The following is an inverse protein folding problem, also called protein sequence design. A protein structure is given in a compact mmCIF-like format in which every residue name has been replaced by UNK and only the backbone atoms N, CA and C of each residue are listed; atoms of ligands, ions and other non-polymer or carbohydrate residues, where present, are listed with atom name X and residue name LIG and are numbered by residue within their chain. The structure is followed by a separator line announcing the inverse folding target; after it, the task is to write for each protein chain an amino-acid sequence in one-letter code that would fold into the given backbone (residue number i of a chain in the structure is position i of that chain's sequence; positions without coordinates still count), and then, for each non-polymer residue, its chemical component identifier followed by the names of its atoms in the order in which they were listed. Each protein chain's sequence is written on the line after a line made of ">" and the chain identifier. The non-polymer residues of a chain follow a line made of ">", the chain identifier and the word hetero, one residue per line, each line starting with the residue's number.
data_IF_422051941426
#
_entry.id   IF_422051941426
#
_cell.length_a   1.000
_cell.length_b   1.000
_cell.length_c   1.000
_cell.angle_alpha   90.00
_cell.angle_beta   90.00
_cell.angle_gamma   90.00
#
_symmetry.space_group_name_H-M   'P 1'
#
loop_
_entity.id
_entity.type
_entity.pdbx_description
1 polymer ?
#
# COMPACT_ATOMS: atom_id res chain seq x y z
N UNK A 1 0.50 13.39 20.16
CA UNK A 1 -0.32 12.45 20.28
C UNK A 1 -0.17 11.97 21.39
N UNK A 2 -1.14 11.62 22.49
CA UNK A 2 -1.60 10.80 24.03
C UNK A 2 -1.09 9.11 23.77
N UNK A 3 -1.49 8.31 22.55
CA UNK A 3 -1.38 7.00 22.12
C UNK A 3 -0.17 6.56 21.89
N UNK A 4 0.99 7.78 21.04
CA UNK A 4 2.53 7.32 20.93
C UNK A 4 2.79 7.20 21.90
N UNK A 5 2.64 8.35 22.57
CA UNK A 5 3.32 8.63 24.18
C UNK A 5 3.42 7.35 25.04
N UNK A 6 2.01 6.97 25.61
CA UNK A 6 1.67 5.39 26.02
C UNK A 6 2.06 4.17 25.54
N UNK A 7 1.79 4.03 24.41
CA UNK A 7 2.11 2.63 23.74
C UNK A 7 3.30 2.56 22.85
N UNK A 8 3.68 3.87 22.63
CA UNK A 8 5.04 3.61 21.33
C UNK A 8 4.81 4.12 20.43
N UNK A 9 5.95 3.75 19.28
CA UNK A 9 5.27 4.59 17.99
C UNK A 9 5.02 3.23 17.38
N UNK A 10 3.86 3.78 15.89
CA UNK A 10 3.33 2.65 15.11
C UNK A 10 4.44 1.79 14.40
N UNK A 11 4.09 0.57 14.34
CA UNK A 11 4.62 -0.62 13.70
C UNK A 11 4.27 -1.24 12.51
N UNK A 12 3.33 -0.64 12.12
CA UNK A 12 2.50 -0.22 10.49
C UNK A 12 1.68 0.64 10.03
N UNK A 13 2.23 1.02 8.63
CA UNK A 13 1.45 2.05 8.03
C UNK A 13 0.75 1.35 7.09
N UNK A 14 -0.60 1.20 6.91
CA UNK A 14 -1.28 1.05 5.62
C UNK A 14 -2.53 2.46 5.36
N UNK A 15 -1.63 2.04 3.77
CA UNK A 15 -2.63 3.05 3.38
C UNK A 15 -3.73 2.48 2.26
N UNK A 16 -4.69 3.10 1.92
CA UNK A 16 -5.72 2.14 1.11
C UNK A 16 -6.50 3.54 0.22
N UNK A 17 -6.24 3.40 -0.81
CA UNK A 17 -7.51 4.53 -2.21
C UNK A 17 -8.64 3.61 -2.48
N UNK A 18 -9.50 4.76 -2.43
CA UNK A 18 -11.03 4.19 -3.20
C UNK A 18 -10.21 4.09 -4.84
N UNK A 19 -10.91 2.76 -5.17
CA UNK A 19 -10.10 2.54 -6.83
C UNK A 19 -12.04 2.96 -7.96
N UNK A 20 -12.15 3.87 -8.34
CA UNK A 20 -12.91 4.31 -9.01
C UNK A 20 -13.70 3.08 -10.00
N UNK A 21 -12.56 1.88 -10.63
CA UNK A 21 -12.95 0.72 -11.27
C UNK A 21 -13.14 0.02 -10.37
N UNK A 22 -13.52 -0.04 -9.23
CA UNK A 22 -14.61 -1.13 -8.29
C UNK A 22 -15.68 -1.38 -9.24
N UNK A 23 -16.36 -2.58 -9.16
CA UNK A 23 -17.48 -3.36 -9.67
C UNK A 23 -18.47 -2.55 -9.27
N UNK A 24 -18.92 -2.67 -7.81
CA UNK A 24 -19.69 -1.76 -7.22
C UNK A 24 -20.00 -0.29 -7.58
N UNK A 25 -18.67 0.66 -8.38
CA UNK A 25 -18.88 1.71 -8.48
C UNK A 25 -19.54 1.90 -9.64
N UNK A 26 -18.85 1.05 -10.66
CA UNK A 26 -19.17 0.95 -11.96
C UNK A 26 -20.23 0.47 -12.60
N UNK A 27 -20.86 -0.57 -11.88
CA UNK A 27 -22.63 -0.64 -12.24
C UNK A 27 -23.51 0.12 -11.36
N UNK A 28 -23.32 0.73 -10.69
CA UNK A 28 -23.87 1.71 -10.18
C UNK A 28 -23.99 3.72 -11.31
N UNK A 29 -23.21 3.46 -11.95
CA UNK A 29 -23.12 4.56 -13.00
C UNK A 29 -23.91 4.97 -13.87
N UNK A 30 -24.68 6.03 -14.21
CA UNK A 30 -25.56 5.98 -15.24
C UNK A 30 -24.53 6.03 -16.89
N UNK A 31 -25.11 5.89 -18.18
CA UNK A 31 -24.18 6.17 -19.01
C UNK A 31 -23.59 7.69 -19.22
N UNK A 32 -22.29 7.01 -19.40
CA UNK A 32 -21.57 8.54 -19.20
C UNK A 32 -21.15 9.08 -17.98
N UNK A 33 -21.69 8.71 -16.78
CA UNK A 33 -21.33 8.93 -15.79
C UNK A 33 -19.94 8.44 -15.51
N UNK A 34 -19.08 9.29 -14.76
CA UNK A 34 -17.60 8.97 -14.26
C UNK A 34 -17.72 9.01 -12.61
N UNK A 35 -17.01 8.11 -12.35
CA UNK A 35 -16.63 7.51 -10.51
C UNK A 35 -16.45 9.46 -9.72
N UNK A 36 -16.00 10.36 -10.58
CA UNK A 36 -15.34 11.57 -9.90
C UNK A 36 -16.68 12.72 -9.93
N UNK A 37 -17.31 12.01 -10.71
CA UNK A 37 -18.52 13.30 -10.58
C UNK A 37 -19.89 12.77 -9.82
N UNK A 38 -19.59 11.18 -8.93
CA UNK A 38 -20.35 10.81 -7.81
C UNK A 38 -19.95 10.21 -6.55
N UNK A 39 -19.37 10.96 -6.19
CA UNK A 39 -18.40 11.10 -4.86
C UNK A 39 -19.51 10.22 -4.00
N UNK A 40 -20.60 10.55 -3.98
CA UNK A 40 -21.31 9.91 -2.98
C UNK A 40 -21.57 8.32 -3.26
N UNK A 41 -21.20 7.65 -4.09
CA UNK A 41 -21.18 6.24 -4.75
C UNK A 41 -19.61 6.04 -4.46
N UNK A 42 -18.91 6.44 -4.51
CA UNK A 42 -17.42 6.79 -4.28
C UNK A 42 -17.08 6.24 -2.93
N UNK A 43 -17.81 7.03 -2.21
CA UNK A 43 -16.91 7.41 -0.29
C UNK A 43 -17.98 6.28 0.04
N UNK A 44 -19.47 5.58 -0.53
CA UNK A 44 -20.54 4.89 0.20
C UNK A 44 -19.52 3.17 -0.21
N UNK A 45 -18.90 3.38 -1.19
CA UNK A 45 -18.36 2.09 -1.55
C UNK A 45 -16.99 1.60 -1.10
N UNK A 46 -16.12 2.84 -0.95
CA UNK A 46 -15.17 3.25 0.06
C UNK A 46 -15.46 2.58 1.74
N UNK A 47 -16.27 3.56 1.81
CA UNK A 47 -16.72 2.71 3.42
C UNK A 47 -16.96 1.41 3.92
N UNK A 48 -17.30 0.99 3.12
CA UNK A 48 -18.10 -0.55 3.40
C UNK A 48 -16.26 -1.43 3.52
N UNK A 49 -15.96 -0.98 1.96
CA UNK A 49 -14.67 -2.00 1.50
C UNK A 49 -13.58 -1.37 3.04
N UNK A 50 -13.56 0.08 3.65
CA UNK A 50 -12.23 0.08 4.22
C UNK A 50 -13.28 -0.29 5.97
N UNK A 51 -14.40 -0.31 6.24
CA UNK A 51 -14.97 -1.48 7.21
C UNK A 51 -14.49 -2.67 7.10
N UNK A 52 -14.79 -3.40 5.89
CA UNK A 52 -14.19 -4.85 5.89
C UNK A 52 -12.98 -5.25 6.31
N UNK A 53 -12.07 -3.94 6.11
CA UNK A 53 -10.56 -3.87 6.04
C UNK A 53 -10.30 -4.06 7.16
N UNK A 54 -11.17 -2.97 8.32
CA UNK A 54 -10.80 -3.09 9.48
C UNK A 54 -10.90 -3.96 10.49
N UNK A 55 -11.90 -4.64 9.97
CA UNK A 55 -12.64 -5.93 10.15
C UNK A 55 -11.55 -6.64 10.25
N UNK A 56 -11.21 -7.15 8.84
CA UNK A 56 -10.05 -8.20 8.95
C UNK A 56 -8.53 -8.07 9.87
N UNK A 57 -8.01 -6.36 9.72
CA UNK A 57 -6.88 -6.20 10.12
C UNK A 57 -7.43 -6.42 11.77
N UNK A 58 -8.14 -5.85 12.55
CA UNK A 58 -8.54 -5.93 13.85
C UNK A 58 -9.16 -7.07 14.55
N UNK A 59 -10.14 -7.35 14.00
CA UNK A 59 -11.09 -8.27 14.73
C UNK A 59 -10.68 -9.91 14.33
N UNK A 60 -10.14 -9.99 13.05
CA UNK A 60 -9.65 -11.35 12.30
C UNK A 60 -8.08 -11.49 12.70
N UNK A 61 -7.68 -10.10 13.43
CA UNK A 61 -5.96 -10.23 13.65
C UNK A 61 -4.82 -10.63 12.31
N UNK A 62 -5.57 -10.68 11.08
CA UNK A 62 -4.71 -11.09 10.20
C UNK A 62 -3.12 -10.90 9.95
N UNK A 63 -2.87 -9.75 10.50
CA UNK A 63 -1.52 -9.30 10.65
C UNK A 63 -0.72 -9.43 11.97
N UNK A 64 -1.91 -10.05 12.67
CA UNK A 64 -1.59 -10.36 14.30
C UNK A 64 -2.45 -9.38 15.38
N UNK A 65 -2.05 -9.53 16.61
CA UNK A 65 -3.28 -8.58 17.24
C UNK A 65 -2.36 -7.31 17.58
N UNK A 66 -3.57 -6.29 16.94
CA UNK A 66 -3.76 -4.88 17.30
C UNK A 66 -3.79 -4.45 18.58
N UNK A 67 -2.78 -3.70 19.51
CA UNK A 67 -2.82 -3.21 21.13
C UNK A 67 -3.55 -1.54 20.58
N UNK A 68 -3.80 -0.83 19.63
CA UNK A 68 -3.78 0.48 18.94
C UNK A 68 -4.04 0.74 17.18
N UNK A 69 -5.09 1.55 17.03
CA UNK A 69 -4.54 1.85 15.74
C UNK A 69 -5.10 3.21 15.75
N UNK A 70 -4.70 4.01 15.13
CA UNK A 70 -5.09 5.44 14.04
C UNK A 70 -5.50 5.52 13.14
N UNK A 71 -6.65 5.86 12.84
CA UNK A 71 -7.37 6.77 11.29
C UNK A 71 -7.29 7.35 11.08
N UNK A 72 -6.91 8.21 9.83
CA UNK A 72 -6.98 9.66 9.14
C UNK A 72 -7.74 9.10 7.97
N UNK A 73 -8.94 9.60 7.35
CA UNK A 73 -9.60 9.89 6.55
C UNK A 73 -9.39 10.63 5.61
N UNK A 74 -8.99 10.79 4.27
CA UNK A 74 -8.43 12.55 3.75
C UNK A 74 -9.37 12.18 2.18
N UNK A 75 -10.42 13.71 2.38
CA UNK A 75 -11.08 13.46 0.94
C UNK A 75 -10.27 14.64 0.46
N UNK A 76 -9.96 13.96 -0.89
CA UNK A 76 -9.37 15.29 -1.69
C UNK A 76 -9.86 15.86 -2.60
N UNK A 77 -9.84 17.55 -3.02
CA UNK A 77 -11.01 17.72 -3.79
C UNK A 77 -11.00 17.37 -5.47
N UNK A 78 -10.01 16.51 -5.73
CA UNK A 78 -10.12 16.01 -7.16
C UNK A 78 -9.39 14.43 -6.82
N UNK A 79 -9.64 13.99 -5.86
CA UNK A 79 -9.31 12.81 -5.42
C UNK A 79 -10.09 11.83 -4.77
N UNK A 80 -10.06 10.02 -4.94
CA UNK A 80 -10.62 9.71 -4.18
C UNK A 80 -10.19 9.40 -2.61
N UNK A 81 -11.42 9.22 -1.92
CA UNK A 81 -11.13 8.71 -0.51
C UNK A 81 -10.03 7.82 -0.17
N UNK A 82 -9.52 8.69 0.57
CA UNK A 82 -8.42 7.60 0.80
C UNK A 82 -8.36 7.61 2.98
N UNK A 83 -7.73 6.59 3.13
CA UNK A 83 -7.12 6.53 4.26
C UNK A 83 -5.80 5.81 4.67
N UNK A 84 -5.35 6.87 5.82
CA UNK A 84 -4.16 6.46 6.23
C UNK A 84 -4.41 5.88 7.83
N UNK A 85 -3.70 4.45 8.28
CA UNK A 85 -3.87 3.43 9.12
C UNK A 85 -2.26 3.49 9.60
N UNK A 86 -2.65 3.93 10.90
CA UNK A 86 -1.28 3.39 11.71
C UNK A 86 -1.55 2.71 12.84
N UNK A 87 -0.90 1.07 12.79
CA UNK A 87 -0.95 0.10 13.27
C UNK A 87 -0.20 0.21 14.52
N UNK A 88 -0.23 -0.08 15.88
CA UNK A 88 0.72 -0.45 16.86
C UNK A 88 0.38 -1.78 17.45
N UNK A 89 1.20 -2.56 16.96
CA UNK A 89 1.24 -4.48 17.42
C UNK A 89 1.30 -4.61 18.47
N UNK A 90 0.29 -5.99 18.98
CA UNK A 90 1.45 -6.13 20.21
C UNK A 90 2.69 -7.08 20.26
N UNK A 91 3.28 -6.92 21.48
CA UNK A 91 4.98 -7.07 21.25
C UNK A 91 4.70 -8.51 20.73
N UNK A 92 4.26 -9.49 20.64
CA UNK A 92 5.07 -11.18 19.81
C UNK A 92 4.63 -10.86 18.62
N UNK A 93 3.51 -9.61 17.76
CA UNK A 93 3.24 -9.39 16.70
C UNK A 93 4.24 -9.24 15.81
N UNK A 94 5.39 -7.62 16.39
CA UNK A 94 6.08 -6.62 15.76
C UNK A 94 6.56 -6.82 15.01
N UNK A 95 6.60 -6.23 13.93
CA UNK A 95 7.25 -6.69 12.32
C UNK A 95 9.14 -6.18 12.64
N UNK A 96 10.00 -6.82 13.22
CA UNK A 96 11.18 -6.62 14.20
C UNK A 96 12.24 -7.16 13.46
N UNK A 97 11.84 -8.20 12.57
CA UNK A 97 12.71 -8.85 11.84
C UNK A 97 12.04 -8.96 10.78
N UNK A 98 13.73 -9.16 9.83
CA UNK A 98 13.17 -9.38 8.43
C UNK A 98 12.26 -10.57 8.02
N UNK A 99 12.30 -12.19 8.70
CA UNK A 99 11.49 -12.63 8.01
C UNK A 99 9.99 -12.43 8.82
N UNK A 100 10.04 -11.83 9.73
CA UNK A 100 8.45 -11.50 10.13
C UNK A 100 8.00 -10.67 9.21
N UNK A 101 8.74 -9.46 8.66
CA UNK A 101 8.81 -8.60 7.59
C UNK A 101 8.16 -8.80 6.48
N UNK A 102 8.95 -9.83 6.34
CA UNK A 102 9.20 -10.70 4.70
C UNK A 102 7.50 -11.59 4.77
N UNK A 103 7.16 -12.16 5.87
CA UNK A 103 5.92 -12.66 6.40
C UNK A 103 4.42 -11.83 6.18
N UNK A 104 4.72 -10.31 6.26
CA UNK A 104 3.56 -9.83 6.19
C UNK A 104 3.73 -8.70 5.27
N UNK A 105 4.71 -8.24 4.51
CA UNK A 105 4.84 -7.24 3.57
C UNK A 105 5.72 -7.91 2.21
N UNK A 106 5.22 -7.97 0.79
CA UNK A 106 6.00 -8.47 0.20
C UNK A 106 6.44 -6.74 -1.11
N UNK A 107 7.51 -7.08 -1.70
CA UNK A 107 7.71 -5.99 -2.75
C UNK A 107 8.66 -6.82 -3.96
N UNK A 108 7.59 -7.95 -3.86
CA UNK A 108 7.97 -9.15 -5.52
C UNK A 108 6.82 -8.76 -6.08
N UNK A 109 6.81 -8.87 -7.45
CA UNK A 109 5.41 -9.33 -8.27
C UNK A 109 5.08 -11.07 -7.68
N UNK A 110 3.53 -10.98 -7.38
CA UNK A 110 2.86 -11.85 -7.18
C UNK A 110 3.55 -13.01 -8.76
N UNK A 111 3.47 -14.60 -8.54
CA UNK A 111 3.64 -15.05 -9.45
C UNK A 111 1.76 -15.26 -10.26
N UNK A 112 1.81 -15.01 -11.35
CA UNK A 112 0.91 -15.38 -12.07
C UNK A 112 0.21 -16.26 -12.01
N UNK A 113 1.14 -17.38 -12.09
CA UNK A 113 -0.05 -18.73 -12.27
C UNK A 113 -0.18 -18.87 -10.71
N UNK A 114 0.35 -18.91 -9.46
CA UNK A 114 0.14 -19.46 -7.97
C UNK A 114 -1.02 -18.32 -7.65
N UNK A 115 -1.20 -17.05 -8.01
CA UNK A 115 -1.78 -16.36 -7.62
C UNK A 115 -2.34 -15.16 -8.62
N UNK A 116 -3.48 -16.11 -9.68
CA UNK A 116 -3.46 -14.91 -10.63
C UNK A 116 -4.34 -13.64 -10.67
N UNK A 117 -4.88 -13.59 -9.26
CA UNK A 117 -5.69 -12.30 -8.65
C UNK A 117 -5.08 -11.61 -8.36
N UNK A 118 -4.10 -11.66 -7.35
CA UNK A 118 -3.61 -10.89 -7.01
C UNK A 118 -2.11 -10.39 -7.95
N UNK A 119 -1.20 -11.23 -8.62
CA UNK A 119 -0.69 -10.80 -9.90
C UNK A 119 -1.42 -9.35 -10.75
N UNK A 120 -2.64 -9.81 -10.87
CA UNK A 120 -3.41 -8.84 -11.56
C UNK A 120 -3.87 -7.49 -11.27
N UNK A 121 -4.19 -7.74 -9.43
CA UNK A 121 -4.18 -6.45 -8.87
C UNK A 121 -2.78 -5.51 -8.70
N UNK A 122 -2.13 -6.58 -8.41
CA UNK A 122 -0.31 -5.63 -8.18
C UNK A 122 0.41 -4.76 -9.47
N UNK A 123 -0.28 -6.17 -11.13
CA UNK A 123 0.54 -5.36 -11.58
C UNK A 123 -0.59 -4.52 -12.42
N UNK A 124 -1.65 -3.68 -12.13
CA UNK A 124 -2.47 -2.94 -13.15
C UNK A 124 -2.68 -1.93 -12.02
N UNK A 125 -2.19 -2.07 -10.60
CA UNK A 125 -2.38 -0.64 -9.55
C UNK A 125 -1.05 -0.51 -8.79
N UNK A 126 -0.25 -1.08 -8.67
CA UNK A 126 1.14 -1.44 -7.94
C UNK A 126 2.23 -1.04 -8.33
N UNK A 127 2.21 -1.44 -9.60
CA UNK A 127 3.25 -0.89 -10.77
C UNK A 127 3.84 0.66 -10.67
N UNK A 128 5.14 0.92 -10.42
CA UNK A 128 5.59 2.77 -10.68
C UNK A 128 5.47 2.69 -12.68
N UNK A 129 5.03 3.16 -12.86
CA UNK A 129 4.75 3.90 -14.50
C UNK A 129 6.10 4.27 -14.83
N UNK A 130 7.22 4.08 -16.08
CA UNK A 130 8.27 4.04 -15.85
C UNK A 130 8.41 5.71 -16.39
N UNK A 131 8.85 6.50 -15.36
CA UNK A 131 9.70 7.49 -15.39
C UNK A 131 11.12 7.91 -15.87
N UNK A 132 11.61 9.19 -15.59
CA UNK A 132 13.28 9.62 -16.08
C UNK A 132 12.68 9.88 -17.51
N UNK A 133 14.36 9.20 -18.27
CA UNK A 133 14.39 9.37 -19.36
C UNK A 133 13.34 9.15 -20.09
N UNK A 134 12.76 7.99 -19.90
CA UNK A 134 11.25 7.02 -20.93
C UNK A 134 10.60 8.12 -20.72
N UNK A 135 9.96 9.11 -19.15
CA UNK A 135 9.31 10.06 -19.28
C UNK A 135 8.95 10.93 -18.40
N UNK A 136 9.88 12.10 -18.80
CA UNK A 136 10.08 12.74 -18.23
C UNK A 136 8.67 14.10 -17.89
N UNK A 137 7.98 13.75 -17.75
CA UNK A 137 6.07 14.45 -17.58
C UNK A 137 5.40 13.99 -16.52
N UNK A 138 5.98 12.50 -15.89
CA UNK A 138 5.52 11.93 -15.20
C UNK A 138 5.60 12.77 -13.89
N UNK A 139 4.81 12.20 -13.02
CA UNK A 139 3.80 13.85 -11.86
C UNK A 139 4.95 13.45 -10.93
N UNK A 140 5.93 12.22 -10.86
CA UNK A 140 7.09 12.16 -10.34
C UNK A 140 8.32 12.95 -10.21
N UNK A 141 8.00 13.62 -11.61
CA UNK A 141 9.60 13.73 -11.89
C UNK A 141 9.71 15.20 -11.38
N UNK A 142 11.05 15.59 -10.80
CA UNK A 142 11.43 17.12 -10.45
C UNK A 142 12.73 16.89 -11.13
N UNK A 143 13.49 18.27 -11.67
CA UNK A 143 14.84 18.93 -11.71
C UNK A 143 15.37 17.48 -12.92
N UNK A 144 14.53 16.42 -13.66
CA UNK A 144 15.04 15.71 -14.36
C UNK A 144 15.00 14.22 -13.64
N UNK A 145 15.11 14.25 -12.42
CA UNK A 145 15.01 12.78 -11.63
C UNK A 145 13.49 12.71 -10.89
N UNK A 146 13.51 11.21 -10.90
CA UNK A 146 12.36 10.91 -9.85
C UNK A 146 12.49 11.45 -8.62
N UNK A 147 11.73 11.88 -7.94
CA UNK A 147 11.57 12.54 -6.65
C UNK A 147 11.14 11.07 -5.96
N UNK A 148 10.97 10.28 -6.19
CA UNK A 148 10.64 8.98 -5.20
C UNK A 148 11.31 7.80 -5.48
N UNK A 149 12.89 8.20 -6.27
CA UNK A 149 14.01 7.35 -6.94
C UNK A 149 13.46 5.83 -7.16
N UNK A 150 12.62 5.88 -7.95
CA UNK A 150 12.74 5.00 -8.89
C UNK A 150 13.46 5.03 -10.20
N UNK A 151 13.64 3.41 -11.13
CA UNK A 151 13.45 1.72 -10.04
C UNK A 151 14.50 2.18 -8.68
N UNK A 152 14.03 1.40 -7.80
CA UNK A 152 14.32 1.03 -6.56
C UNK A 152 15.79 0.30 -6.84
N UNK A 153 16.35 0.56 -5.98
CA UNK A 153 17.43 -0.81 -6.06
C UNK A 153 16.83 -2.36 -5.92
N UNK A 154 18.13 -3.17 -6.34
CA UNK A 154 17.71 -4.20 -6.24
C UNK A 154 18.07 -5.25 -4.48
N UNK A 155 17.90 -6.05 -3.80
CA UNK A 155 17.98 -6.34 -2.58
C UNK A 155 17.55 -7.81 -2.56
N UNK A 156 18.38 -8.69 -2.37
CA UNK A 156 18.29 -10.21 -2.63
C UNK A 156 17.58 -10.81 -1.23
N UNK A 157 18.26 -9.30 -0.17
CA UNK A 157 17.12 -9.87 1.58
C UNK A 157 16.46 -8.97 2.11
N UNK A 158 16.12 -8.77 2.37
CA UNK A 158 15.33 -7.67 3.51
C UNK A 158 16.14 -7.49 4.74
N UNK A 159 16.43 -6.14 5.03
CA UNK A 159 17.69 -5.54 5.78
C UNK A 159 16.64 -4.38 6.61
N UNK A 160 16.79 -5.38 7.99
CA UNK A 160 16.10 -3.59 9.01
C UNK A 160 16.84 -2.58 9.13
N UNK A 161 16.82 -1.25 8.78
CA UNK A 161 17.82 -0.34 8.94
C UNK A 161 17.59 0.50 10.67
N UNK A 162 18.59 1.00 10.72
CA UNK A 162 18.42 2.20 11.90
C UNK A 162 17.25 3.40 10.83
N UNK A 163 17.04 3.84 9.78
CA UNK A 163 15.82 4.10 9.62
C UNK A 163 14.41 3.90 9.71
N UNK A 164 14.23 4.60 9.05
CA UNK A 164 12.50 4.72 9.36
C UNK A 164 11.45 3.35 8.59
N UNK A 165 12.31 2.79 7.47
CA UNK A 165 11.58 1.71 6.46
C UNK A 165 12.83 0.85 6.31
N UNK A 166 12.27 -0.73 6.96
CA UNK A 166 13.15 -1.91 5.59
C UNK A 166 13.43 -1.25 4.66
N UNK A 167 14.70 -2.07 4.06
CA UNK A 167 15.35 -2.24 2.63
C UNK A 167 14.21 -3.38 2.54
N UNK A 168 13.39 -3.73 1.88
CA UNK A 168 12.70 -4.56 1.42
C UNK A 168 13.46 -5.49 0.36
N UNK A 169 13.62 -7.22 0.46
CA UNK A 169 13.67 -8.06 -0.46
C UNK A 169 13.11 -7.69 -1.66
N UNK A 170 13.87 -7.51 -2.70
CA UNK A 170 13.53 -6.87 -4.32
C UNK A 170 14.48 -7.53 -5.05
N UNK A 171 14.20 -9.07 -5.66
CA UNK A 171 15.45 -9.90 -6.62
C UNK A 171 15.49 -8.81 -7.96
N UNK A 172 16.54 -9.00 -8.07
CA UNK A 172 17.09 -8.85 -9.77
C UNK A 172 16.54 -9.91 -10.51
N UNK A 173 16.28 -9.38 -11.80
CA UNK A 173 15.53 -10.57 -12.88
C UNK A 173 17.10 -12.30 -13.07
N UNK A 174 17.95 -11.80 -12.93
CA UNK A 174 19.12 -12.48 -13.08
C UNK A 174 19.27 -13.30 -11.65
N UNK A 175 18.50 -13.07 -10.72
CA UNK A 175 18.23 -13.58 -9.10
C UNK A 175 16.82 -14.01 -9.29
N UNK A 176 15.92 -14.34 -10.07
CA UNK A 176 14.95 -14.86 -9.98
C UNK A 176 13.57 -14.27 -9.94
N UNK A 177 13.79 -12.65 -10.17
CA UNK A 177 12.55 -11.90 -10.61
C UNK A 177 12.59 -12.57 -11.90
N UNK A 178 10.61 -12.12 -12.28
CA UNK A 178 10.58 -12.54 -13.34
C UNK A 178 10.21 -11.38 -14.26
N UNK A 179 10.14 -9.86 -14.11
CA UNK A 179 10.75 -8.73 -14.59
C UNK A 179 11.65 -7.80 -14.22
N UNK A 180 11.71 -7.04 -15.32
CA UNK A 180 12.22 -5.53 -14.71
C UNK A 180 11.34 -4.19 -13.95
N UNK A 181 10.12 -4.55 -13.59
CA UNK A 181 9.20 -3.55 -13.35
C UNK A 181 9.23 -3.73 -11.82
N UNK A 182 9.48 -2.16 -11.33
CA UNK A 182 9.46 -2.02 -10.07
C UNK A 182 8.20 -1.75 -9.33
N UNK A 183 7.80 -2.37 -8.34
CA UNK A 183 6.69 -1.92 -7.46
C UNK A 183 6.60 -0.91 -6.71
N UNK A 184 6.02 0.29 -7.18
CA UNK A 184 5.47 1.01 -6.62
C UNK A 184 5.27 0.96 -4.72
N UNK A 185 4.44 0.19 -4.65
CA UNK A 185 3.70 0.12 -3.36
C UNK A 185 3.81 -1.56 -3.11
N UNK A 186 4.47 -1.88 -2.01
CA UNK A 186 4.19 -3.32 -1.05
C UNK A 186 2.74 -3.83 -1.06
N UNK A 187 2.54 -4.85 -0.68
CA UNK A 187 1.50 -5.30 -0.40
C UNK A 187 1.42 -6.23 0.93
N UNK A 188 -0.17 -6.60 1.47
CA UNK A 188 -0.08 -7.68 2.65
C UNK A 188 0.53 -8.62 1.70
N UNK A 189 0.87 -10.08 2.61
CA UNK A 189 0.70 -11.57 2.37
C UNK A 189 0.13 -12.38 2.76
N UNK A 190 -0.71 -12.05 3.68
CA UNK A 190 -1.90 -13.13 4.71
C UNK A 190 -2.70 -13.55 2.87
N UNK A 191 -2.91 -14.89 3.09
CA UNK A 191 -4.15 -15.42 2.05
C UNK A 191 -5.09 -14.93 1.91
N UNK A 192 -5.52 -14.04 2.85
CA UNK A 192 -7.21 -13.28 2.30
C UNK A 192 -6.99 -11.80 2.07
N UNK A 193 -6.20 -11.28 1.29
CA UNK A 193 -6.43 -9.79 0.42
C UNK A 193 -7.65 -9.86 0.13
N UNK A 194 -8.50 -8.73 0.95
CA UNK A 194 -9.77 -9.07 0.52
C UNK A 194 -9.93 -8.84 -1.29
N UNK A 195 -10.61 -9.38 -1.69
CA UNK A 195 -10.91 -10.12 -3.58
C UNK A 195 -10.62 -8.89 -4.33
N UNK A 196 -11.11 -7.51 -3.88
CA UNK A 196 -11.21 -6.41 -4.37
C UNK A 196 -10.39 -5.15 -4.32
N UNK A 197 -9.46 -5.30 -2.97
CA UNK A 197 -8.79 -3.83 -2.41
C UNK A 197 -7.35 -4.06 -2.49
N UNK A 198 -7.04 -3.29 -3.33
CA UNK A 198 -5.45 -2.92 -3.42
C UNK A 198 -5.20 -2.39 -1.57
N UNK A 199 -4.56 -3.21 -0.84
CA UNK A 199 -3.53 -2.31 0.50
C UNK A 199 -2.28 -2.54 0.55
N UNK A 200 -1.93 -0.78 0.61
CA UNK A 200 -0.97 -0.26 0.78
C UNK A 200 -0.18 -0.95 1.96
N UNK A 201 0.91 -1.70 2.27
CA UNK A 201 1.58 -1.22 3.70
C UNK A 201 3.13 -1.07 3.86
N UNK A 202 3.51 -0.45 4.57
CA UNK A 202 4.75 0.15 4.73
C UNK A 202 4.90 -0.46 6.37
N UNK A 203 5.95 -0.63 6.57
CA UNK A 203 6.56 -0.92 7.49
C UNK A 203 7.23 0.59 8.19
N UNK A 204 6.72 1.36 8.91
CA UNK A 204 7.07 2.73 9.27
C UNK A 204 7.76 2.31 10.84
N UNK A 205 8.94 3.05 11.01
CA UNK A 205 9.11 3.90 12.34
C UNK A 205 8.52 5.66 12.27
N UNK A 206 8.15 6.41 12.30
CA UNK A 206 7.76 7.80 12.21
C UNK A 206 8.84 8.77 12.23
N UNK A 207 9.34 9.13 10.96
CA UNK A 207 9.95 10.65 10.98
C UNK A 207 8.31 11.42 10.63
N UNK A 208 7.74 12.43 10.80
CA UNK A 208 6.33 13.03 10.72
C UNK A 208 6.29 14.08 9.59
N UNK A 209 7.04 13.83 8.41
CA UNK A 209 6.87 14.99 6.81
C UNK A 209 7.39 14.53 5.68
N UNK A 210 6.84 13.40 5.63
CA UNK A 210 6.71 12.65 4.01
C UNK A 210 4.98 12.32 4.32
N UNK A 211 4.09 13.47 3.89
CA UNK A 211 3.17 13.40 3.18
C UNK A 211 3.34 12.19 2.17
N UNK A 212 2.92 11.02 2.24
CA UNK A 212 2.52 10.12 0.96
C UNK A 212 2.27 11.22 0.00
N UNK A 213 2.65 12.03 -0.71
CA UNK A 213 2.00 12.50 -2.04
C UNK A 213 1.68 11.41 -3.23
N UNK A 214 0.57 10.57 -2.86
CA UNK A 214 0.10 9.37 -3.84
C UNK A 214 -0.60 10.36 -4.76
N UNK A 215 0.13 10.98 -5.87
CA UNK A 215 0.14 11.48 -6.89
C UNK A 215 -0.86 10.26 -7.70
N UNK A 216 -2.03 10.21 -7.85
CA UNK A 216 -2.92 9.76 -9.06
C UNK A 216 -2.38 10.87 -9.84
#
# INVERSE_FOLDING_TARGET
>A
MSIVRELGKPDLFVTVTCNPKWTEIKSALNPGEQACGRPDLSCRVFKLKFTSLMDDIVKKEILGTVKAHKVNIELQKRGFPHAHILLIMDREYKPITPAIIDEIVSAAIPDRNKNPLLHQIVTSQNIHVPCGNINRNSPCMDGGQCTKNFPKQWQDKTRVTESSYPLYMRRSPENGARFHKTIQYMYITPGQIPQDNPIHVYNTRPDSTRQSNTCI
#
